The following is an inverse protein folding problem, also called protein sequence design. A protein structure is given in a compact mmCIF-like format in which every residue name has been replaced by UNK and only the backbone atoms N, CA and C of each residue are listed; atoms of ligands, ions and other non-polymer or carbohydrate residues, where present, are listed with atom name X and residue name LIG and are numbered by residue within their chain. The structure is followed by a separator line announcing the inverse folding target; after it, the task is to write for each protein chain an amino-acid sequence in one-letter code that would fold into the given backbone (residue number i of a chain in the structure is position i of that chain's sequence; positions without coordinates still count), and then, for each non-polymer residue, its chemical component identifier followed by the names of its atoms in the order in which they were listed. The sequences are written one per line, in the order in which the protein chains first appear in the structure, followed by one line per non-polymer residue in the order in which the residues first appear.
data_IF_382923959668
#
_entry.id   IF_382923959668
#
_cell.length_a   1.000
_cell.length_b   1.000
_cell.length_c   1.000
_cell.angle_alpha   90.00
_cell.angle_beta   90.00
_cell.angle_gamma   90.00
#
_symmetry.space_group_name_H-M   'P 1'
#
loop_
_entity.id
_entity.type
_entity.pdbx_description
1 polymer ?
#
# COMPACT_ATOMS: atom_id res chain seq x y z
N UNK A 1 12.38 -25.52 -19.70
CA UNK A 1 12.96 -25.05 -19.57
C UNK A 1 13.64 -23.32 -20.01
N UNK A 2 12.82 -22.17 -19.58
CA UNK A 2 13.11 -21.46 -20.97
C UNK A 2 13.28 -20.03 -19.95
N UNK A 3 14.55 -19.04 -20.00
CA UNK A 3 14.97 -18.13 -19.56
C UNK A 3 14.22 -17.31 -19.81
N UNK A 4 13.28 -16.68 -18.87
CA UNK A 4 12.63 -15.51 -19.01
C UNK A 4 13.75 -14.37 -18.07
N UNK A 5 14.03 -13.65 -19.30
CA UNK A 5 14.51 -12.23 -19.29
C UNK A 5 13.88 -11.49 -19.62
N UNK A 6 12.66 -10.64 -19.40
CA UNK A 6 12.04 -9.32 -19.16
C UNK A 6 12.84 -8.25 -18.52
N UNK A 7 13.54 -7.87 -19.48
CA UNK A 7 14.21 -6.13 -19.13
C UNK A 7 13.35 -5.08 -18.77
N UNK A 8 12.79 -4.59 -17.81
CA UNK A 8 12.08 -3.96 -17.22
C UNK A 8 12.90 -2.75 -18.13
N UNK A 9 12.73 -1.68 -18.73
CA UNK A 9 12.62 -0.54 -19.13
C UNK A 9 12.52 0.60 -18.13
N UNK A 10 13.62 0.97 -17.61
CA UNK A 10 14.38 1.76 -16.72
C UNK A 10 13.11 3.21 -16.49
N UNK A 11 12.62 3.09 -15.13
CA UNK A 11 11.86 4.25 -14.48
C UNK A 11 13.57 5.03 -13.97
N UNK A 12 13.71 5.64 -14.71
CA UNK A 12 15.26 6.84 -14.25
C UNK A 12 14.91 7.87 -13.50
N UNK A 13 14.61 7.39 -12.13
CA UNK A 13 14.61 8.22 -11.09
C UNK A 13 14.90 8.06 -9.53
N UNK A 14 15.92 7.75 -9.57
CA UNK A 14 16.36 6.77 -8.28
C UNK A 14 16.75 8.65 -7.13
N UNK A 15 15.93 8.91 -6.61
CA UNK A 15 16.41 10.10 -5.33
C UNK A 15 17.07 9.52 -4.42
N UNK A 16 18.23 9.57 -4.48
CA UNK A 16 19.37 8.88 -3.75
C UNK A 16 19.31 9.88 -2.53
N UNK A 17 18.71 9.79 -1.77
CA UNK A 17 18.66 10.39 -0.33
C UNK A 17 19.90 10.15 0.47
N UNK A 18 20.87 11.12 0.44
CA UNK A 18 22.35 10.80 0.73
C UNK A 18 21.73 10.45 2.76
N UNK A 19 22.21 9.82 3.06
CA UNK A 19 22.25 9.07 4.79
C UNK A 19 22.92 9.93 5.17
N UNK A 20 22.45 11.56 6.00
CA UNK A 20 23.12 12.26 7.22
C UNK A 20 23.03 11.29 8.04
N UNK A 21 24.48 11.30 8.88
CA UNK A 21 24.47 10.26 9.84
C UNK A 21 24.11 11.36 10.94
N UNK A 22 22.79 10.57 11.84
CA UNK A 22 22.79 11.44 13.27
C UNK A 22 21.46 12.56 13.37
N UNK A 23 20.74 12.57 11.65
CA UNK A 23 19.36 13.54 12.28
C UNK A 23 18.13 12.53 12.23
N UNK A 24 17.55 13.28 13.50
CA UNK A 24 16.15 12.38 13.09
C UNK A 24 15.45 12.40 11.49
N UNK A 25 14.85 11.14 11.63
CA UNK A 25 14.81 10.71 10.10
C UNK A 25 13.57 11.63 9.90
N UNK A 26 13.32 12.46 9.16
CA UNK A 26 11.40 13.34 8.83
C UNK A 26 10.45 12.10 7.90
N UNK A 27 9.35 12.54 8.26
CA UNK A 27 8.44 11.57 7.57
C UNK A 27 8.52 11.01 5.86
N UNK A 28 9.09 12.12 5.36
CA UNK A 28 9.75 12.03 3.70
C UNK A 28 10.49 10.63 3.81
N UNK A 29 11.47 10.44 4.50
CA UNK A 29 12.20 9.28 4.41
C UNK A 29 11.81 8.21 4.24
N UNK A 30 10.98 8.14 5.65
CA UNK A 30 9.91 7.03 6.38
C UNK A 30 9.14 6.42 5.34
N UNK A 31 8.98 7.45 4.62
CA UNK A 31 7.57 6.80 3.57
C UNK A 31 8.16 6.50 2.34
N UNK A 32 9.55 7.01 1.99
CA UNK A 32 10.50 6.49 0.97
C UNK A 32 10.80 5.42 1.18
N UNK A 33 11.37 4.53 2.58
CA UNK A 33 11.25 3.38 2.90
C UNK A 33 10.19 2.31 2.49
N UNK A 34 9.03 2.77 2.94
CA UNK A 34 8.06 1.98 2.37
C UNK A 34 8.16 1.43 0.73
N UNK A 35 8.19 3.18 0.15
CA UNK A 35 8.45 2.58 -1.33
C UNK A 35 9.41 1.67 -1.64
N UNK A 36 10.43 1.76 -1.08
CA UNK A 36 11.82 0.77 -1.52
C UNK A 36 11.53 -0.69 -0.83
N UNK A 37 10.62 -1.09 0.32
CA UNK A 37 9.93 -2.61 0.63
C UNK A 37 8.96 -2.59 -0.20
N UNK A 38 8.18 -1.76 -0.63
CA UNK A 38 7.43 -2.68 -1.54
C UNK A 38 7.99 -3.11 -2.98
N UNK A 39 8.63 -1.64 -3.73
CA UNK A 39 9.65 -2.24 -5.13
C UNK A 39 10.35 -3.90 -4.49
N UNK A 40 10.95 -3.78 -3.32
CA UNK A 40 11.81 -4.91 -3.46
C UNK A 40 11.03 -6.42 -2.94
N UNK A 41 9.86 -6.23 -2.39
CA UNK A 41 9.21 -7.39 -2.24
C UNK A 41 8.18 -7.69 -3.59
N UNK A 42 8.55 -6.75 -4.83
CA UNK A 42 8.14 -7.16 -6.00
C UNK A 42 8.83 -8.17 -6.83
N UNK A 43 10.12 -7.58 -6.60
CA UNK A 43 11.09 -7.64 -7.27
C UNK A 43 11.80 -8.97 -6.78
N UNK A 44 11.02 -9.43 -5.67
CA UNK A 44 11.61 -11.15 -4.76
C UNK A 44 10.86 -12.01 -5.06
N UNK A 45 9.16 -11.41 -5.61
CA UNK A 45 8.11 -12.21 -5.75
C UNK A 45 7.96 -12.53 -4.48
N UNK A 46 7.85 -11.56 -3.42
CA UNK A 46 7.27 -11.52 -2.03
C UNK A 46 5.80 -11.25 -2.17
N UNK A 47 4.68 -11.31 -2.27
CA UNK A 47 3.44 -10.70 -2.94
C UNK A 47 2.91 -10.64 -1.83
N UNK A 48 2.95 -11.22 -0.79
CA UNK A 48 1.88 -11.22 0.23
C UNK A 48 2.65 -9.97 1.09
N UNK A 49 3.91 -9.31 1.09
CA UNK A 49 4.65 -7.93 1.49
C UNK A 49 4.45 -6.93 0.66
N UNK A 50 4.90 -7.09 -0.54
CA UNK A 50 4.17 -6.07 -1.58
C UNK A 50 2.70 -5.30 -1.26
N UNK A 51 2.11 -6.58 -1.19
CA UNK A 51 0.30 -6.14 -1.37
C UNK A 51 0.04 -5.35 0.31
N UNK A 52 0.43 -6.15 1.30
CA UNK A 52 0.66 -5.35 3.05
C UNK A 52 1.13 -4.33 3.05
N UNK A 53 2.36 -4.24 2.08
CA UNK A 53 3.02 -2.65 2.62
C UNK A 53 1.97 -1.38 1.72
N UNK A 54 1.81 -2.19 0.51
CA UNK A 54 0.96 -1.13 -0.11
C UNK A 54 -0.31 -0.73 -0.03
N UNK A 55 -0.92 -1.30 1.05
CA UNK A 55 -2.59 -1.61 1.72
C UNK A 55 -2.21 0.13 3.10
N UNK A 56 -0.81 -0.27 3.67
CA UNK A 56 -0.26 0.46 4.67
C UNK A 56 0.04 1.84 4.26
N UNK A 57 0.74 1.41 3.09
CA UNK A 57 1.11 3.18 2.70
C UNK A 57 -0.18 4.24 1.82
N UNK A 58 -1.22 3.40 1.87
CA UNK A 58 -2.95 4.00 1.07
C UNK A 58 -3.06 4.29 2.58
N UNK A 59 -2.96 3.76 4.09
CA UNK A 59 -3.33 4.06 5.19
C UNK A 59 -2.31 5.45 5.85
N UNK A 60 -1.31 5.65 5.57
CA UNK A 60 -0.17 6.64 5.37
C UNK A 60 -0.93 7.80 5.19
N UNK A 61 -0.82 7.66 3.66
CA UNK A 61 -1.21 9.27 2.52
C UNK A 61 -2.58 9.48 3.09
N UNK A 62 -3.67 8.75 3.51
CA UNK A 62 -4.68 8.48 4.02
C UNK A 62 -4.82 9.85 5.15
N UNK A 63 -3.97 9.32 5.88
CA UNK A 63 -3.68 10.00 7.65
C UNK A 63 -3.20 11.41 7.25
N UNK A 64 -2.12 11.55 6.49
CA UNK A 64 -1.43 12.98 5.63
C UNK A 64 -2.21 13.70 5.24
N UNK A 65 -3.42 13.11 4.47
CA UNK A 65 -4.38 13.50 3.59
C UNK A 65 -6.05 14.39 4.19
N UNK A 66 -6.29 13.80 5.56
CA UNK A 66 -7.62 14.04 6.22
C UNK A 66 -6.89 13.77 8.00
N UNK A 67 -6.08 14.58 7.98
CA UNK A 67 -5.56 14.62 9.38
C UNK A 67 -6.57 14.86 10.51
N UNK A 68 -7.78 15.61 10.48
CA UNK A 68 -8.94 15.74 11.26
C UNK A 68 -9.66 15.22 10.77
N UNK A 69 -9.69 14.09 9.96
CA UNK A 69 -11.10 12.64 10.32
C UNK A 69 -10.37 11.84 11.15
N UNK A 70 -11.37 11.47 12.40
CA UNK A 70 -11.07 10.95 13.12
C UNK A 70 -11.08 9.62 12.75
N UNK A 71 -12.48 8.79 11.95
CA UNK A 71 -12.74 7.70 11.73
C UNK A 71 -11.81 6.93 10.82
N UNK A 72 -10.82 5.94 11.16
CA UNK A 72 -10.19 5.25 9.90
C UNK A 72 -10.04 5.05 8.47
N UNK A 73 -11.57 4.58 8.56
CA UNK A 73 -12.29 3.84 7.62
C UNK A 73 -12.96 5.23 6.66
N UNK A 74 -13.49 6.25 7.00
CA UNK A 74 -13.83 7.54 6.13
C UNK A 74 -12.35 7.98 5.53
N UNK A 75 -11.27 8.13 6.07
CA UNK A 75 -10.30 8.76 5.82
C UNK A 75 -9.44 8.16 5.01
N UNK A 76 -9.34 6.73 5.19
CA UNK A 76 -8.82 5.87 4.22
C UNK A 76 -9.74 6.22 2.75
N UNK A 77 -11.29 5.49 2.84
CA UNK A 77 -11.42 5.74 1.87
C UNK A 77 -11.59 6.93 0.61
N UNK A 78 -11.22 8.09 2.26
CA UNK A 78 -11.48 9.39 1.13
C UNK A 78 -10.19 9.59 0.10
N UNK A 79 -8.66 9.21 0.54
CA UNK A 79 -7.60 9.52 0.17
C UNK A 79 -8.32 8.34 -1.70
N UNK A 80 -8.56 7.27 -1.20
CA UNK A 80 -8.55 6.46 -2.38
C UNK A 80 -9.53 6.73 -3.33
N UNK A 81 -10.79 7.76 -2.98
CA UNK A 81 -11.88 7.84 -4.13
C UNK A 81 -11.30 9.09 -4.59
N UNK A 82 -10.43 10.21 -3.93
CA UNK A 82 -10.09 11.13 -4.20
C UNK A 82 -8.80 11.46 -5.39
N UNK A 83 -8.18 10.40 -4.83
CA UNK A 83 -6.62 10.10 -5.48
C UNK A 83 -6.52 8.69 -6.21
N UNK A 84 -6.61 7.93 -5.74
CA UNK A 84 -6.42 6.85 -6.17
C UNK A 84 -7.13 6.40 -6.87
N UNK A 85 -8.52 5.94 -7.31
CA UNK A 85 -9.40 5.79 -8.44
C UNK A 85 -9.31 6.51 -8.90
N UNK A 86 -9.22 7.58 -8.91
CA UNK A 86 -9.16 8.90 -10.41
C UNK A 86 -8.12 8.53 -11.00
N UNK A 87 -6.89 7.79 -11.26
CA UNK A 87 -5.98 7.39 -11.66
C UNK A 87 -5.70 5.65 -11.75
N UNK A 88 -6.45 5.22 -11.12
CA UNK A 88 -6.57 3.66 -11.68
C UNK A 88 -7.36 3.25 -12.93
N UNK A 89 -6.40 2.65 -13.96
CA UNK A 89 -7.47 2.77 -15.03
C UNK A 89 -8.32 1.72 -15.19
N UNK A 90 -8.58 0.77 -14.20
CA UNK A 90 -9.37 -0.41 -14.52
C UNK A 90 -10.46 -0.01 -14.76
N UNK A 91 -10.82 -0.88 -15.58
CA UNK A 91 -11.99 -0.94 -16.63
C UNK A 91 -13.24 -0.58 -16.08
N UNK A 92 -13.87 -0.96 -14.94
CA UNK A 92 -15.11 -1.30 -14.11
C UNK A 92 -14.73 -0.95 -13.06
N UNK A 93 -16.12 -0.19 -12.11
CA UNK A 93 -15.94 0.24 -10.73
C UNK A 93 -16.15 -0.85 -9.53
N UNK A 94 -15.26 -2.48 -9.64
CA UNK A 94 -15.92 -3.01 -9.12
C UNK A 94 -14.73 -3.23 -7.71
N UNK A 95 -13.49 -2.52 -7.96
CA UNK A 95 -12.50 -2.46 -7.11
C UNK A 95 -12.74 -1.11 -6.29
N UNK A 96 -13.97 -0.62 -5.74
CA UNK A 96 -14.37 0.40 -5.07
C UNK A 96 -13.66 0.79 -3.41
N UNK A 97 -13.46 2.02 -3.12
CA UNK A 97 -12.67 2.14 -2.09
C UNK A 97 -13.15 1.33 -0.98
N UNK A 98 -14.28 0.99 -0.97
CA UNK A 98 -15.04 -0.05 0.38
C UNK A 98 -13.86 -1.30 0.14
N UNK A 99 -14.17 -1.34 -1.24
CA UNK A 99 -13.64 -3.30 -1.38
C UNK A 99 -12.01 -3.35 -1.00
N UNK A 100 -11.06 -1.87 -1.11
CA UNK A 100 -10.40 -1.94 -0.57
C UNK A 100 -9.69 -1.84 0.96
N UNK A 101 -10.72 -0.89 1.04
CA UNK A 101 -10.67 -1.08 2.54
C UNK A 101 -10.96 -2.50 3.17
N UNK A 102 -12.12 -3.26 2.89
CA UNK A 102 -12.03 -4.47 3.29
C UNK A 102 -11.08 -5.80 3.46
N UNK A 103 -10.15 -5.24 1.98
CA UNK A 103 -9.42 -6.24 1.55
C UNK A 103 -8.22 -5.73 2.77
N UNK A 104 -7.73 -4.74 3.61
CA UNK A 104 -6.73 -3.98 4.00
C UNK A 104 -7.04 -4.60 5.53
N UNK A 105 -8.38 -4.44 5.79
CA UNK A 105 -8.88 -5.25 6.85
C UNK A 105 -8.98 -6.48 7.34
N UNK A 106 -9.53 -7.34 6.37
CA UNK A 106 -8.96 -8.92 6.57
C UNK A 106 -7.69 -9.21 6.08
N UNK A 107 -6.87 -8.74 5.08
CA UNK A 107 -5.61 -9.26 4.95
C UNK A 107 -4.56 -8.71 6.81
N UNK A 108 -4.60 -7.18 7.10
CA UNK A 108 -3.88 -6.88 8.19
C UNK A 108 -4.34 -7.49 9.56
N UNK A 109 -5.55 -8.28 9.60
CA UNK A 109 -6.26 -8.45 10.88
C UNK A 109 -6.45 -10.07 10.95
N UNK A 110 -6.78 -10.65 9.77
CA UNK A 110 -6.99 -12.10 9.72
C UNK A 110 -5.91 -12.82 9.25
N UNK A 111 -5.47 -12.11 7.77
CA UNK A 111 -4.68 -12.83 7.13
C UNK A 111 -5.10 -13.15 5.73
N UNK A 112 -6.48 -12.81 6.07
CA UNK A 112 -7.80 -13.34 4.90
C UNK A 112 -7.83 -12.50 3.50
N UNK A 113 -7.91 -13.02 2.38
CA UNK A 113 -9.05 -12.11 1.73
C UNK A 113 -10.48 -12.51 1.72
N UNK A 114 -10.91 -12.99 2.62
CA UNK A 114 -12.55 -12.59 2.98
C UNK A 114 -13.06 -11.11 3.44
N UNK A 115 -13.67 -10.55 2.85
CA UNK A 115 -13.92 -9.48 3.74
C UNK A 115 -15.82 -9.52 4.98
N UNK A 116 -15.96 -10.50 4.22
CA UNK A 116 -17.26 -10.93 4.70
C UNK A 116 -17.47 -11.40 6.42
N UNK A 117 -16.38 -11.52 7.25
CA UNK A 117 -16.02 -11.86 8.40
C UNK A 117 -15.86 -10.29 9.23
N UNK A 118 -15.85 -9.54 8.46
CA UNK A 118 -16.27 -8.09 9.01
C UNK A 118 -17.54 -6.96 8.80
N UNK A 119 -17.87 -7.05 9.98
CA UNK A 119 -19.31 -6.69 10.40
C UNK A 119 -19.48 -5.19 10.21
N UNK A 120 -18.58 -4.61 9.95
CA UNK A 120 -19.15 -3.58 9.16
C UNK A 120 -19.27 -3.27 7.48
N UNK A 121 -18.42 -4.48 7.11
CA UNK A 121 -18.69 -4.85 5.66
C UNK A 121 -20.01 -5.16 5.16
N UNK A 122 -20.56 -6.32 6.39
CA UNK A 122 -22.06 -7.09 6.36
C UNK A 122 -22.41 -6.25 6.33
N UNK A 123 -22.74 -4.74 7.08
CA UNK A 123 -23.91 -3.39 7.44
C UNK A 123 -23.82 -2.57 6.17
N UNK A 124 -22.52 -2.12 5.69
CA UNK A 124 -22.16 -1.46 4.60
C UNK A 124 -21.90 -0.87 3.68
N UNK A 125 -21.35 -2.82 2.96
CA UNK A 125 -20.89 -2.94 2.03
C UNK A 125 -22.07 -2.28 0.79
N UNK A 126 -21.62 -1.66 -0.16
CA UNK A 126 -22.61 -1.57 -0.98
C UNK A 126 -22.81 -2.54 -2.72
N UNK A 127 -21.35 -2.64 -2.51
CA UNK A 127 -21.16 -4.40 -3.49
C UNK A 127 -20.70 -5.44 -2.54
N UNK A 128 -22.11 -6.26 -2.48
CA UNK A 128 -21.01 -7.22 -1.38
C UNK A 128 -20.45 -7.97 -2.32
N UNK A 129 -19.34 -8.64 -2.17
CA UNK A 129 -18.28 -9.92 -2.52
C UNK A 129 -18.27 -10.56 -1.60
N UNK A 130 -17.97 -12.12 -2.38
CA UNK A 130 -17.49 -13.10 -1.05
C UNK A 130 -16.26 -12.89 -0.91
N UNK A 131 -15.40 -12.80 -1.70
CA UNK A 131 -13.74 -12.93 -1.55
C UNK A 131 -13.40 -11.68 -2.49
N UNK A 132 -12.02 -11.19 -2.22
CA UNK A 132 -11.05 -10.21 -3.07
C UNK A 132 -9.77 -10.77 -3.36
N UNK A 133 -9.80 -11.69 -4.21
CA UNK A 133 -8.70 -12.50 -4.95
C UNK A 133 -7.32 -11.96 -5.41
N UNK A 134 -6.26 -11.32 -4.77
CA UNK A 134 -5.18 -10.91 -5.37
C UNK A 134 -4.51 -12.17 -6.30
N UNK A 135 -4.36 -11.36 -7.47
CA UNK A 135 -3.80 -13.08 -8.45
C UNK A 135 -2.61 -12.34 -9.36
N UNK A 136 -2.27 -12.98 -9.53
CA UNK A 136 -0.97 -13.13 -10.86
C UNK A 136 -1.23 -13.06 -12.23
N UNK A 137 -1.77 -11.85 -12.81
CA UNK A 137 -2.30 -11.93 -14.62
C UNK A 137 -1.03 -11.95 -15.60
N UNK A 138 -1.38 -12.76 -16.69
CA UNK A 138 -0.80 -12.25 -17.82
C UNK A 138 -1.04 -10.53 -18.40
N UNK A 139 0.21 -9.97 -18.97
CA UNK A 139 -0.11 -8.81 -19.37
C UNK A 139 -1.25 -8.13 -19.36
N UNK A 140 -1.81 -8.95 -20.67
CA UNK A 140 -3.03 -8.19 -21.45
C UNK A 140 -3.85 -8.17 -20.35
N UNK A 141 -4.23 -8.74 -19.29
CA UNK A 141 -5.21 -8.53 -18.66
C UNK A 141 -4.70 -8.14 -16.72
N UNK A 142 -3.80 -6.98 -16.54
CA UNK A 142 -2.97 -6.30 -15.71
C UNK A 142 -4.20 -5.64 -15.07
N UNK A 143 -4.93 -4.77 -16.28
CA UNK A 143 -5.53 -3.69 -15.43
C UNK A 143 -7.03 -4.15 -15.84
N UNK A 144 -7.31 -5.56 -15.56
CA UNK A 144 -8.59 -6.11 -15.65
C UNK A 144 -9.20 -6.56 -14.08
N UNK A 145 -10.29 -6.08 -13.79
CA UNK A 145 -10.98 -7.18 -12.71
C UNK A 145 -11.73 -8.30 -13.57
N UNK A 146 -11.61 -9.06 -12.81
CA UNK A 146 -12.13 -10.29 -12.88
C UNK A 146 -13.35 -10.31 -12.23
N UNK A 147 -14.52 -11.28 -12.44
CA UNK A 147 -15.60 -11.13 -11.77
C UNK A 147 -16.20 -12.98 -11.87
N UNK A 148 -16.22 -13.40 -10.77
CA UNK A 148 -16.67 -15.15 -10.51
C UNK A 148 -17.98 -14.88 -9.84
N UNK A 149 -18.75 -15.15 -10.39
CA UNK A 149 -20.16 -15.17 -10.06
C UNK A 149 -20.96 -16.58 -9.63
N UNK A 150 -21.01 -17.10 -9.04
CA UNK A 150 -21.22 -18.77 -8.53
C UNK A 150 -22.80 -18.51 -8.33
N UNK A 151 -23.78 -17.58 -8.63
CA UNK A 151 -24.93 -17.65 -8.57
C UNK A 151 -25.93 -17.26 -7.21
N UNK A 152 -25.16 -17.09 -6.43
CA UNK A 152 -25.56 -16.60 -4.81
C UNK A 152 -25.57 -15.05 -4.82
N UNK A 153 -25.79 -14.30 -5.41
CA UNK A 153 -25.50 -13.04 -5.58
C UNK A 153 -24.57 -12.26 -4.93
N UNK A 154 -23.29 -13.58 -4.95
CA UNK A 154 -21.89 -12.45 -4.15
C UNK A 154 -20.66 -12.80 -4.89
N UNK A 155 -20.26 -12.16 -5.73
CA UNK A 155 -19.14 -12.54 -6.77
C UNK A 155 -17.66 -12.58 -5.80
N UNK A 156 -17.03 -13.32 -6.26
CA UNK A 156 -15.44 -13.01 -6.26
C UNK A 156 -15.06 -12.30 -6.98
N UNK A 157 -13.83 -11.13 -6.95
CA UNK A 157 -13.47 -10.16 -7.05
C UNK A 157 -11.89 -10.93 -7.49
N UNK A 158 -11.33 -10.67 -8.61
CA UNK A 158 -10.02 -10.99 -9.05
C UNK A 158 -9.30 -9.86 -9.60
N UNK A 159 -8.06 -9.35 -9.04
CA UNK A 159 -7.45 -8.44 -9.70
C UNK A 159 -6.24 -8.50 -9.80
N UNK A 160 -5.24 -7.63 -10.45
CA UNK A 160 -3.74 -8.35 -10.61
C UNK A 160 -2.95 -7.29 -9.24
N UNK A 161 -2.72 -8.45 -8.53
CA UNK A 161 -1.67 -7.85 -7.52
C UNK A 161 -0.51 -6.84 -8.07
N UNK A 162 0.40 -7.02 -8.77
CA UNK A 162 1.42 -6.20 -9.10
C UNK A 162 1.04 -5.24 -9.96
N UNK A 163 0.18 -5.06 -10.64
CA UNK A 163 -0.43 -3.91 -11.18
C UNK A 163 -1.05 -3.31 -10.15
N UNK A 164 -1.86 -3.42 -9.44
CA UNK A 164 -2.17 -3.00 -8.22
C UNK A 164 -1.20 -2.01 -7.02
N UNK A 165 0.10 -3.24 -6.94
CA UNK A 165 0.92 -2.03 -5.97
C UNK A 165 1.80 -1.56 -6.48
N UNK A 166 1.88 -1.83 -7.88
CA UNK A 166 2.58 -0.96 -8.84
C UNK A 166 2.04 0.46 -9.27
N UNK A 167 0.83 0.58 -9.33
CA UNK A 167 -0.12 1.35 -9.22
C UNK A 167 0.13 2.37 -8.25
N UNK A 168 -0.27 1.81 -6.87
CA UNK A 168 -0.41 2.36 -5.76
C UNK A 168 0.95 3.61 -5.26
N UNK A 169 2.09 2.47 -5.52
CA UNK A 169 3.28 3.32 -5.14
C UNK A 169 3.70 3.88 -6.31
N UNK A 170 3.48 3.93 -7.55
CA UNK A 170 3.71 5.28 -8.51
C UNK A 170 2.91 6.10 -8.35
N UNK A 171 0.98 6.12 -8.01
CA UNK A 171 0.39 7.14 -7.31
C UNK A 171 0.69 7.79 -5.79
N UNK A 172 0.99 7.24 -4.92
CA UNK A 172 1.37 8.11 -3.69
C UNK A 172 2.41 8.52 -4.12
N UNK A 173 4.10 8.25 -4.37
CA UNK A 173 5.16 8.55 -5.12
C UNK A 173 4.27 9.88 -5.46
N UNK A 174 3.71 10.28 -6.56
CA UNK A 174 3.52 11.38 -7.22
C UNK A 174 3.21 11.78 -6.34
N UNK A 175 2.01 11.64 -5.73
CA UNK A 175 0.97 12.56 -4.58
C UNK A 175 1.97 13.43 -3.54
N UNK A 176 3.13 12.22 -3.04
CA UNK A 176 3.72 13.01 -2.05
C UNK A 176 5.08 14.09 -2.70
N UNK A 177 5.45 13.42 -3.69
CA UNK A 177 6.48 14.68 -4.01
C UNK A 177 5.53 15.92 -4.55
N UNK A 178 4.06 16.22 -4.92
CA UNK A 178 3.80 16.79 -5.03
C UNK A 178 3.26 17.63 -3.94
N UNK A 179 3.13 16.48 -2.58
CA UNK A 179 2.14 17.67 -1.11
C UNK A 179 3.52 17.80 -0.28
N UNK A 180 4.95 17.86 -0.93
CA UNK A 180 6.14 17.82 0.11
C UNK A 180 5.87 18.55 1.59
N UNK A 181 5.44 19.58 1.52
CA UNK A 181 5.66 20.06 3.18
C UNK A 181 4.60 19.43 4.02
N UNK A 182 2.92 19.27 3.23
CA UNK A 182 2.35 18.37 3.95
C UNK A 182 2.93 17.24 4.59
N UNK A 183 3.38 16.63 3.97
CA UNK A 183 3.83 15.01 4.27
C UNK A 183 5.15 15.76 5.67
N UNK A 184 6.10 16.55 5.62
CA UNK A 184 6.50 16.60 6.40
C UNK A 184 6.65 17.16 7.59
N UNK A 185 5.00 18.15 7.46
CA UNK A 185 4.95 18.62 8.56
C UNK A 185 3.71 17.85 9.52
N UNK A 186 3.47 16.51 8.63
CA UNK A 186 2.10 15.69 9.07
C UNK A 186 2.82 15.52 10.96
N UNK A 187 2.07 15.31 11.41
CA UNK A 187 2.28 14.89 12.88
C UNK A 187 2.46 13.11 13.19
N UNK A 188 2.67 12.94 11.79
CA UNK A 188 2.87 10.88 12.13
C UNK A 188 4.25 10.09 13.04
N UNK A 189 4.27 9.31 13.47
CA UNK A 189 5.41 8.72 14.05
C UNK A 189 5.35 7.76 13.17
N UNK A 190 6.31 7.52 12.15
CA UNK A 190 5.96 6.32 11.52
C UNK A 190 7.37 5.47 11.89
N UNK A 191 7.20 4.26 11.97
CA UNK A 191 7.88 3.35 12.23
C UNK A 191 9.24 3.64 11.30
N UNK A 192 10.53 3.68 11.93
CA UNK A 192 11.80 3.24 11.81
C UNK A 192 12.41 2.64 12.25
N UNK A 193 13.47 1.97 11.53
CA UNK A 193 14.41 1.03 11.94
C UNK A 193 15.90 2.37 12.45
N UNK A 194 16.00 2.01 13.68
CA UNK A 194 17.16 2.95 13.83
C UNK A 194 18.53 2.15 13.95
N UNK A 195 19.70 2.40 12.88
CA UNK A 195 21.07 1.54 12.56
C UNK A 195 21.60 2.59 14.19
N UNK A 196 21.90 2.11 14.80
CA UNK A 196 22.40 2.64 16.00
C UNK A 196 23.77 1.93 16.14
N UNK A 197 25.00 2.96 16.49
CA UNK A 197 26.24 2.59 16.54
C UNK A 197 26.60 2.39 17.76
N UNK A 198 26.64 0.87 18.74
CA UNK A 198 26.62 0.59 20.15
C UNK A 198 28.44 1.42 20.25
N UNK A 199 27.93 2.08 21.26
CA UNK A 199 29.51 2.51 22.38
C UNK A 199 29.02 1.38 23.57
N UNK A 200 30.21 0.96 23.92
CA UNK A 200 30.21 -0.05 25.17
C UNK A 200 31.08 0.81 26.20
N UNK A 201 30.79 1.39 27.38
CA UNK A 201 31.51 1.79 28.64
C UNK A 201 31.08 1.10 30.22
N UNK A 202 31.43 0.32 30.36
CA UNK A 202 31.43 -0.46 32.20
C UNK A 202 29.98 -1.04 31.63
N UNK A 203 30.24 -1.87 30.81
CA UNK A 203 28.67 -2.54 30.49
C UNK A 203 27.35 -2.04 30.59
N UNK A 204 27.46 -0.60 29.85
CA UNK A 204 26.35 0.33 29.53
C UNK A 204 25.99 0.14 28.26
N UNK A 205 25.32 -0.13 28.13
CA UNK A 205 24.82 0.18 26.21
C UNK A 205 23.88 1.56 26.10
N UNK A 206 24.86 2.34 25.40
CA UNK A 206 24.23 3.68 25.34
C UNK A 206 24.10 3.36 23.98
N UNK A 207 23.05 3.40 23.30
CA UNK A 207 22.03 4.41 21.93
C UNK A 207 22.06 5.48 21.71
N UNK A 208 22.55 5.68 20.81
CA UNK A 208 23.07 7.07 20.08
C UNK A 208 22.25 7.05 19.24
N UNK A 209 20.99 7.69 19.14
CA UNK A 209 20.10 8.31 18.57
C UNK A 209 20.82 8.99 16.91
#
# INVERSE_FOLDING_TARGET
MLPCSSKIKGYKGVITYGHKRGGKMNNLSRISEIFQSIRLSLESENYFAALTNSLILIDICAKIYAPTEKEPNKRYKKWIDDILITKLTYSNNYLSSSNIWFLRCAMLHEGSSDPTTNISYQKFGKMKVRDIVPTIFPKEFHDKILVADQGDNYPTLFFDLVYFCEMVLSIASDWTNNNVELVKESALNLFSVAHSEFATSNNLIIFRA
#
